data_IF_727721286208
#
_entry.id   IF_727721286208
#
_cell.length_a   1.000
_cell.length_b   1.000
_cell.length_c   1.000
_cell.angle_alpha   90.00
_cell.angle_beta   90.00
_cell.angle_gamma   90.00
#
_symmetry.space_group_name_H-M   'P 1'
#
loop_
_entity.id
_entity.type
_entity.pdbx_description
1 polymer ?
#
# COMPACT_ATOMS: atom_id res chain seq x y z
N UNK A 1 19.11 -8.06 -10.78
CA UNK A 1 18.00 -7.69 -10.18
C UNK A 1 16.85 -8.04 -11.05
N UNK A 2 16.04 -9.12 -10.43
CA UNK A 2 14.81 -9.04 -11.65
C UNK A 2 13.78 -7.90 -10.96
N UNK A 3 13.74 -7.31 -11.77
CA UNK A 3 12.66 -5.28 -11.13
C UNK A 3 11.06 -6.67 -11.35
N UNK A 4 10.85 -7.42 -11.72
CA UNK A 4 9.25 -7.67 -12.01
C UNK A 4 9.17 -8.70 -10.62
N UNK A 5 9.91 -9.27 -9.99
CA UNK A 5 10.15 -10.41 -8.87
C UNK A 5 10.07 -9.29 -7.82
N UNK A 6 10.98 -8.54 -7.85
CA UNK A 6 10.95 -7.48 -6.35
C UNK A 6 9.72 -6.40 -6.16
N UNK A 7 9.01 -6.18 -7.42
CA UNK A 7 8.20 -5.38 -7.20
C UNK A 7 7.64 -4.69 -6.05
N UNK A 8 6.74 -5.83 -5.79
CA UNK A 8 6.20 -5.65 -4.66
C UNK A 8 7.19 -4.66 -3.14
N UNK A 9 8.03 -5.53 -3.01
CA UNK A 9 9.18 -4.86 -2.23
C UNK A 9 9.58 -3.51 -2.15
N UNK A 10 10.08 -3.34 -3.68
CA UNK A 10 10.70 -1.88 -4.31
C UNK A 10 9.55 -0.72 -3.93
N UNK A 11 7.88 -1.57 -4.51
CA UNK A 11 7.13 -0.69 -4.26
C UNK A 11 6.57 -0.23 -2.58
N UNK A 12 6.89 -1.37 -2.07
CA UNK A 12 6.92 -1.16 -0.66
C UNK A 12 7.47 -0.14 -0.10
N UNK A 13 9.25 -0.36 -0.13
CA UNK A 13 10.22 1.01 0.24
C UNK A 13 10.06 2.09 0.16
N UNK A 14 9.87 2.62 -1.16
CA UNK A 14 9.86 3.99 -1.90
C UNK A 14 8.56 4.29 -1.25
N UNK A 15 7.26 3.87 -1.18
CA UNK A 15 6.02 4.07 -0.55
C UNK A 15 6.25 5.04 0.75
N UNK A 16 6.91 3.83 1.71
CA UNK A 16 7.09 4.24 3.04
C UNK A 16 7.85 5.38 3.41
N UNK A 17 9.84 5.16 2.86
CA UNK A 17 10.65 6.31 2.89
C UNK A 17 11.28 6.94 1.52
N UNK A 18 10.65 6.96 0.48
CA UNK A 18 11.35 6.97 -0.47
C UNK A 18 11.37 8.54 -0.46
N UNK A 19 12.26 9.03 -1.21
CA UNK A 19 12.56 10.70 -1.62
C UNK A 19 11.10 10.59 -2.80
N UNK A 20 11.09 12.01 -2.86
CA UNK A 20 10.05 12.40 -4.08
C UNK A 20 10.90 12.01 -5.62
N UNK A 21 12.20 12.10 -5.79
CA UNK A 21 12.87 11.51 -6.98
C UNK A 21 12.63 9.96 -7.20
N UNK A 22 12.68 9.49 -6.17
CA UNK A 22 12.57 7.57 -6.13
C UNK A 22 10.65 7.38 -6.55
N UNK A 23 9.67 8.25 -6.06
CA UNK A 23 8.68 8.18 -6.01
C UNK A 23 8.21 8.37 -7.55
N UNK A 24 8.25 9.74 -7.86
CA UNK A 24 8.83 9.92 -9.51
C UNK A 24 8.86 8.54 -10.38
N UNK A 25 10.17 8.12 -10.26
CA UNK A 25 10.24 6.58 -10.59
C UNK A 25 9.53 5.88 -10.62
N UNK A 26 9.24 5.47 -9.50
CA UNK A 26 8.60 4.50 -9.39
C UNK A 26 6.85 4.49 -10.13
N UNK A 27 6.29 5.43 -9.87
CA UNK A 27 5.08 5.75 -11.11
C UNK A 27 5.60 6.02 -12.49
N UNK A 28 6.37 5.98 -12.58
CA UNK A 28 7.33 6.26 -14.01
C UNK A 28 7.10 4.62 -14.38
N UNK A 29 7.81 3.89 -13.34
CA UNK A 29 8.36 2.11 -13.80
C UNK A 29 7.08 1.55 -13.74
N UNK A 30 6.78 1.56 -12.63
CA UNK A 30 5.40 0.70 -12.13
C UNK A 30 4.13 0.87 -12.76
N UNK A 31 3.62 1.99 -13.12
CA UNK A 31 2.27 2.88 -13.66
C UNK A 31 1.86 2.76 -12.11
N UNK A 32 0.54 4.13 -11.77
CA UNK A 32 -0.09 4.13 -10.97
C UNK A 32 -1.22 2.82 -10.99
N UNK A 33 -1.42 2.04 -12.15
CA UNK A 33 -2.13 0.88 -11.96
C UNK A 33 -1.54 -0.13 -10.89
N UNK A 34 -0.92 -0.73 -11.02
CA UNK A 34 0.44 -1.54 -10.38
C UNK A 34 0.28 -1.28 -8.93
N UNK A 35 0.79 0.34 -8.90
CA UNK A 35 1.26 0.69 -6.75
C UNK A 35 -0.59 0.91 -6.45
N UNK A 36 -1.30 1.03 -7.01
CA UNK A 36 -2.88 0.81 -6.79
C UNK A 36 -3.34 -0.60 -6.34
N UNK A 37 -2.75 -1.93 -7.32
CA UNK A 37 -3.10 -2.81 -6.79
C UNK A 37 -2.27 -3.89 -5.72
N UNK A 38 -1.43 -2.98 -5.60
CA UNK A 38 -0.24 -2.96 -4.06
C UNK A 38 -0.74 -2.80 -2.86
N UNK A 39 -1.33 -1.21 -2.76
CA UNK A 39 -2.01 -0.67 -2.20
C UNK A 39 -3.48 -1.89 -1.70
N UNK A 40 -4.52 -2.26 -2.66
CA UNK A 40 -5.15 -2.95 -2.20
C UNK A 40 -5.12 -4.31 -1.76
N UNK A 41 -4.29 -4.81 -2.43
CA UNK A 41 -3.47 -6.16 -2.03
C UNK A 41 -2.63 -6.44 -1.00
N UNK A 42 -1.59 -5.82 -0.47
CA UNK A 42 -0.71 -5.72 0.29
C UNK A 42 -0.48 -5.03 1.09
N UNK A 43 -1.21 -3.25 0.95
CA UNK A 43 -0.80 -2.00 1.36
C UNK A 43 -1.15 -2.14 2.81
N UNK A 44 -2.47 -2.90 3.55
CA UNK A 44 -2.84 -3.41 4.71
C UNK A 44 -1.36 -4.13 6.06
N UNK A 45 -1.22 -4.71 5.31
CA UNK A 45 -0.07 -5.74 5.74
C UNK A 45 0.83 -5.47 5.85
N UNK A 46 1.66 -4.57 4.97
CA UNK A 46 3.14 -4.37 4.57
C UNK A 46 3.36 -2.42 4.56
N UNK A 47 2.38 -1.86 4.82
CA UNK A 47 2.76 -0.67 5.13
C UNK A 47 2.15 0.22 6.63
N UNK A 48 2.43 0.87 7.18
CA UNK A 48 1.94 1.66 8.53
C UNK A 48 0.41 2.53 8.44
N UNK A 49 -0.04 2.29 8.76
CA UNK A 49 -1.11 3.01 8.81
C UNK A 49 -1.54 4.33 8.47
N UNK A 50 -0.03 5.24 8.83
CA UNK A 50 -0.33 6.61 8.36
C UNK A 50 -0.07 6.58 6.83
N UNK A 51 1.23 5.92 5.86
CA UNK A 51 1.26 6.00 5.25
C UNK A 51 0.60 5.16 3.94
N UNK A 52 -0.05 4.30 4.44
CA UNK A 52 -1.16 3.35 3.86
C UNK A 52 -2.47 4.62 3.55
N UNK A 53 -2.81 5.33 4.43
CA UNK A 53 -3.79 5.94 4.57
C UNK A 53 -3.45 7.52 3.35
N UNK A 54 -2.04 7.50 3.77
CA UNK A 54 -2.08 8.78 2.92
C UNK A 54 -2.19 8.33 1.13
N UNK A 55 -1.33 7.44 0.93
CA UNK A 55 -1.20 7.26 -0.52
C UNK A 55 -2.61 6.56 -0.80
N UNK A 56 -3.83 5.75 0.07
CA UNK A 56 -4.83 5.61 -0.53
C UNK A 56 -5.84 6.92 -0.79
N UNK A 57 -5.91 7.87 -0.25
CA UNK A 57 -6.16 9.43 -0.48
C UNK A 57 -5.53 10.03 -1.43
N UNK A 58 -4.33 10.15 -1.69
CA UNK A 58 -3.53 10.38 -2.79
C UNK A 58 -4.00 9.69 -4.08
N UNK A 59 -4.29 8.18 -4.50
CA UNK A 59 -4.57 8.07 -5.46
C UNK A 59 -5.74 6.98 -5.04
N UNK A 60 -6.72 7.47 -4.71
CA UNK A 60 -7.98 7.28 -4.47
C UNK A 60 -8.25 6.30 -4.61
N UNK A 61 -7.67 5.26 -4.18
CA UNK A 61 -7.86 3.93 -3.26
C UNK A 61 -9.36 3.50 -2.65
N UNK A 62 -10.43 2.81 -3.10
CA UNK A 62 -11.80 3.00 -2.15
C UNK A 62 -11.35 1.80 -1.32
N UNK A 63 -10.51 0.76 -1.20
CA UNK A 63 -10.78 -0.52 -0.42
C UNK A 63 -9.70 -1.31 -0.99
N UNK A 64 -9.00 -0.75 0.20
CA UNK A 64 -7.80 -1.97 1.04
C UNK A 64 -8.84 -2.75 1.77
N UNK A 65 -8.42 -4.10 1.06
CA UNK A 65 -9.71 -5.13 1.70
C UNK A 65 -9.05 -5.07 3.19
N UNK A 66 -10.19 -5.00 3.86
CA UNK A 66 -9.86 -4.75 5.30
C UNK A 66 -9.55 -6.54 5.86
N UNK A 67 -8.57 -6.56 6.06
CA UNK A 67 -8.36 -8.69 6.81
C UNK A 67 -9.51 -8.91 7.54
N UNK A 68 -9.95 -9.69 7.69
CA UNK A 68 -11.14 -10.60 7.99
C UNK A 68 -11.01 -10.36 9.68
N UNK A 69 -10.14 -10.39 10.61
CA UNK A 69 -9.91 -10.65 11.35
C UNK A 69 -10.09 -8.51 12.10
N UNK A 70 -10.52 -7.61 11.34
CA UNK A 70 -10.89 -6.21 11.87
C UNK A 70 -12.03 -6.00 11.99
N UNK A 71 -12.97 -7.43 11.59
CA UNK A 71 -14.78 -7.09 12.11
C UNK A 71 -14.38 -8.06 13.35
N UNK A 72 -13.52 -8.69 13.37
CA UNK A 72 -13.76 -9.56 14.81
C UNK A 72 -13.37 -8.66 15.77
N UNK A 73 -12.23 -7.94 15.66
CA UNK A 73 -11.90 -6.98 17.17
C UNK A 73 -13.35 -5.66 17.51
N UNK A 74 -14.34 -5.36 16.44
CA UNK A 74 -15.19 -4.50 16.83
C UNK A 74 -16.29 -5.44 17.44
N UNK A 75 -16.60 -6.26 17.37
CA UNK A 75 -17.48 -7.65 18.19
C UNK A 75 -16.75 -7.46 19.69
N UNK A 76 -15.55 -7.70 20.30
CA UNK A 76 -15.28 -7.31 21.39
C UNK A 76 -14.84 -6.85 22.26
N UNK A 77 -15.47 -5.03 21.20
CA UNK A 77 -15.66 -4.28 22.45
C UNK A 77 -17.06 -3.57 22.84
N UNK A 78 -17.76 -4.54 22.14
CA UNK A 78 -19.30 -4.00 22.01
C UNK A 78 -19.89 -4.92 23.40
N UNK A 79 -19.29 -5.71 24.80
CA UNK A 79 -19.37 -6.09 26.26
C UNK A 79 -19.37 -4.88 27.18
#
# INVERSE_FOLDING_TARGET
>A
MNILTHANIIIERTLEYGTWEELHWLLHTYGIKRVREYLQQLGQKRLSKVTLHYWCKLLQVDKVDSAPWAEIKKDLWTR
#
